data_IF_420458412663
#
_entry.id   IF_420458412663
#
_cell.length_a   1.000
_cell.length_b   1.000
_cell.length_c   1.000
_cell.angle_alpha   90.00
_cell.angle_beta   90.00
_cell.angle_gamma   90.00
#
_symmetry.space_group_name_H-M   'P 1'
#
loop_
_entity.id
_entity.type
_entity.pdbx_description
1 polymer ?
#
# COMPACT_ATOMS: atom_id res chain seq x y z
N UNK A 1 40.36 -15.79 -33.01
CA UNK A 1 39.15 -15.22 -32.60
C UNK A 1 38.20 -16.40 -32.81
N UNK A 2 37.38 -16.69 -32.00
CA UNK A 2 36.57 -17.83 -31.43
C UNK A 2 35.27 -17.14 -31.56
N UNK A 3 35.02 -17.68 -33.01
CA UNK A 3 33.07 -17.23 -33.85
C UNK A 3 32.30 -17.18 -32.77
N UNK A 4 31.55 -15.90 -32.32
CA UNK A 4 30.60 -15.50 -31.37
C UNK A 4 28.81 -16.77 -32.16
N UNK A 5 29.16 -17.74 -31.56
CA UNK A 5 27.54 -18.22 -31.38
C UNK A 5 26.89 -17.91 -30.65
N UNK A 6 25.78 -16.96 -30.97
CA UNK A 6 24.77 -16.80 -29.90
C UNK A 6 23.86 -17.77 -29.39
N UNK A 7 23.64 -18.66 -29.84
CA UNK A 7 22.97 -19.94 -29.87
C UNK A 7 23.19 -20.81 -28.73
N UNK A 8 24.92 -20.66 -28.52
CA UNK A 8 25.80 -21.75 -27.95
C UNK A 8 25.74 -20.77 -26.30
N UNK A 9 25.78 -19.06 -26.94
CA UNK A 9 26.26 -18.51 -25.95
C UNK A 9 25.00 -18.30 -24.77
N UNK A 10 22.77 -18.36 -25.29
CA UNK A 10 22.12 -18.63 -24.60
C UNK A 10 21.82 -19.98 -24.28
N UNK A 11 22.66 -21.25 -24.55
CA UNK A 11 23.08 -22.78 -24.13
C UNK A 11 21.28 -23.22 -25.34
N UNK A 12 21.04 -23.04 -26.08
CA UNK A 12 19.76 -23.27 -26.20
C UNK A 12 20.50 -23.67 -27.98
N UNK A 13 19.53 -24.41 -28.80
CA UNK A 13 19.41 -24.80 -30.06
C UNK A 13 19.09 -24.29 -31.35
N UNK A 14 19.69 -24.11 -32.64
CA UNK A 14 18.84 -23.03 -33.31
C UNK A 14 17.85 -23.25 -34.17
N UNK A 15 16.92 -24.20 -33.39
CA UNK A 15 15.86 -23.86 -33.83
C UNK A 15 14.80 -23.60 -33.04
N UNK A 16 15.26 -23.21 -31.59
CA UNK A 16 14.74 -23.01 -30.09
C UNK A 16 13.49 -21.73 -30.52
N UNK A 17 12.25 -21.91 -30.26
CA UNK A 17 11.83 -20.83 -30.31
C UNK A 17 11.86 -19.22 -29.62
N UNK A 18 10.88 -18.26 -29.66
CA UNK A 18 11.27 -17.51 -28.62
C UNK A 18 11.11 -17.20 -27.65
N UNK A 19 9.85 -18.19 -27.31
CA UNK A 19 9.98 -18.13 -25.48
C UNK A 19 11.01 -18.83 -25.34
N UNK A 20 11.41 -20.01 -26.07
CA UNK A 20 13.03 -20.69 -25.29
C UNK A 20 14.22 -19.90 -24.83
N UNK A 21 14.37 -18.72 -26.45
CA UNK A 21 15.76 -17.79 -26.25
C UNK A 21 15.28 -17.22 -24.62
N UNK A 22 13.97 -16.58 -24.66
CA UNK A 22 13.39 -15.63 -23.51
C UNK A 22 13.58 -16.29 -22.60
N UNK A 23 13.14 -17.22 -22.46
CA UNK A 23 13.39 -18.56 -20.73
C UNK A 23 15.26 -18.98 -20.40
N UNK A 24 16.01 -18.82 -21.50
CA UNK A 24 17.39 -19.39 -21.41
C UNK A 24 18.13 -17.95 -21.10
N UNK A 25 17.56 -16.67 -21.63
CA UNK A 25 18.32 -15.52 -21.32
C UNK A 25 17.91 -15.02 -20.15
N UNK A 26 17.05 -15.21 -19.25
CA UNK A 26 16.24 -15.15 -18.16
C UNK A 26 17.16 -15.87 -17.02
N UNK A 27 17.46 -17.35 -16.96
CA UNK A 27 18.06 -18.10 -16.63
C UNK A 27 19.14 -17.53 -16.33
N UNK A 28 20.16 -17.11 -17.38
CA UNK A 28 21.68 -16.90 -17.54
C UNK A 28 21.71 -15.03 -16.85
N UNK A 29 20.87 -14.26 -17.06
CA UNK A 29 21.11 -12.91 -16.42
C UNK A 29 20.67 -13.07 -15.22
N UNK A 30 19.93 -13.67 -14.42
CA UNK A 30 19.79 -14.27 -13.29
C UNK A 30 21.06 -14.56 -12.39
N UNK A 31 21.76 -15.53 -13.31
CA UNK A 31 23.22 -15.93 -12.76
C UNK A 31 24.30 -15.47 -13.24
N UNK A 32 24.28 -14.36 -13.72
CA UNK A 32 25.21 -13.79 -13.89
C UNK A 32 25.54 -12.29 -13.79
N UNK A 33 24.23 -11.96 -13.05
CA UNK A 33 24.11 -10.41 -12.84
C UNK A 33 24.98 -9.69 -11.85
N UNK A 34 25.51 -8.52 -12.44
CA UNK A 34 26.07 -7.51 -11.46
C UNK A 34 26.40 -7.92 -9.76
N UNK A 35 25.06 -7.66 -9.20
CA UNK A 35 24.65 -7.48 -7.91
C UNK A 35 25.03 -8.39 -7.36
N UNK A 36 24.70 -10.00 -7.96
CA UNK A 36 25.28 -11.39 -7.53
C UNK A 36 26.79 -11.78 -7.50
N UNK A 37 27.33 -10.94 -8.26
CA UNK A 37 28.73 -11.35 -8.78
C UNK A 37 29.34 -10.18 -8.86
N UNK A 38 29.61 -9.50 -7.65
CA UNK A 38 30.25 -8.10 -7.36
C UNK A 38 32.08 -8.28 -7.07
N UNK A 39 32.54 -7.61 -8.10
CA UNK A 39 34.07 -7.72 -8.48
C UNK A 39 34.30 -9.22 -9.50
N UNK A 40 33.44 -9.92 -10.59
CA UNK A 40 33.53 -10.95 -11.35
C UNK A 40 33.43 -10.34 -12.09
N UNK A 41 34.93 -10.11 -13.37
CA UNK A 41 35.20 -9.59 -14.24
C UNK A 41 34.53 -10.78 -15.38
N UNK A 42 34.93 -12.18 -14.96
CA UNK A 42 34.36 -13.30 -16.02
C UNK A 42 32.67 -13.28 -15.80
N UNK A 43 32.23 -12.70 -14.82
CA UNK A 43 30.65 -13.00 -14.72
C UNK A 43 29.96 -11.41 -15.51
N UNK A 44 30.97 -10.72 -15.40
CA UNK A 44 30.67 -9.27 -15.81
C UNK A 44 30.59 -9.74 -17.65
N UNK A 45 31.39 -10.32 -17.82
CA UNK A 45 31.69 -10.60 -19.61
C UNK A 45 30.62 -11.54 -20.48
N UNK A 46 30.31 -12.57 -19.52
CA UNK A 46 29.52 -13.41 -19.94
C UNK A 46 28.11 -12.42 -19.33
N UNK A 47 27.57 -11.54 -18.79
CA UNK A 47 26.44 -11.04 -19.02
C UNK A 47 26.28 -9.88 -20.00
N UNK A 48 27.50 -8.94 -20.77
CA UNK A 48 27.44 -8.54 -21.74
C UNK A 48 27.01 -9.66 -22.80
N UNK A 49 27.82 -10.37 -23.29
CA UNK A 49 27.47 -11.60 -24.06
C UNK A 49 26.13 -11.96 -24.01
N UNK A 50 25.57 -12.62 -22.96
CA UNK A 50 24.11 -13.16 -22.87
C UNK A 50 23.66 -11.83 -23.36
N UNK A 51 23.27 -10.94 -23.44
CA UNK A 51 22.65 -9.31 -22.96
C UNK A 51 22.85 -9.22 -25.29
N UNK A 52 23.90 -9.36 -25.61
CA UNK A 52 24.66 -9.49 -26.52
C UNK A 52 23.30 -10.45 -28.21
N UNK A 53 23.41 -11.75 -27.42
CA UNK A 53 23.05 -12.66 -27.83
C UNK A 53 21.38 -12.86 -27.59
N UNK A 54 20.72 -12.40 -26.84
CA UNK A 54 19.27 -11.91 -26.93
C UNK A 54 19.09 -11.15 -27.48
N UNK A 55 19.77 -9.70 -27.81
CA UNK A 55 19.17 -8.80 -28.62
C UNK A 55 19.20 -9.04 -29.59
N UNK A 56 19.99 -9.61 -30.13
CA UNK A 56 19.91 -10.56 -31.79
C UNK A 56 18.88 -11.34 -31.70
N UNK A 57 18.32 -12.15 -31.26
CA UNK A 57 17.78 -13.83 -31.68
C UNK A 57 16.80 -13.40 -30.83
N UNK A 58 15.81 -12.58 -30.29
CA UNK A 58 14.70 -12.04 -30.25
C UNK A 58 14.19 -11.71 -31.30
N UNK A 59 14.81 -10.84 -31.90
CA UNK A 59 14.21 -10.22 -33.34
C UNK A 59 14.42 -10.72 -34.16
N UNK A 60 13.10 -11.35 -34.95
CA UNK A 60 13.19 -12.45 -36.05
C UNK A 60 13.88 -11.45 -37.28
N UNK A 61 14.00 -10.54 -37.66
CA UNK A 61 14.50 -9.91 -38.22
C UNK A 61 16.32 -10.10 -38.13
N UNK A 62 16.67 -9.65 -37.16
CA UNK A 62 17.80 -9.59 -36.86
C UNK A 62 18.28 -11.01 -36.77
N UNK A 63 17.47 -12.03 -35.69
CA UNK A 63 17.87 -13.78 -36.14
C UNK A 63 17.91 -14.23 -37.36
N UNK A 64 17.14 -13.80 -38.65
CA UNK A 64 17.53 -14.40 -39.72
C UNK A 64 18.59 -13.93 -40.18
N UNK A 65 18.73 -12.01 -40.41
CA UNK A 65 19.82 -11.88 -41.12
C UNK A 65 21.31 -12.74 -40.47
N UNK A 66 21.47 -12.81 -39.06
CA UNK A 66 22.97 -13.69 -38.52
C UNK A 66 22.56 -14.93 -38.88
N UNK A 67 21.43 -15.70 -38.71
CA UNK A 67 21.21 -17.39 -39.58
C UNK A 67 21.99 -17.10 -41.01
N UNK A 68 21.60 -16.35 -41.85
CA UNK A 68 22.55 -16.34 -42.95
C UNK A 68 23.59 -15.65 -42.95
N UNK A 69 24.58 -14.50 -42.41
CA UNK A 69 25.27 -14.09 -42.26
C UNK A 69 26.48 -14.42 -41.12
N UNK A 70 26.14 -14.84 -39.98
CA UNK A 70 26.51 -15.60 -39.02
C UNK A 70 27.01 -14.03 -38.28
N UNK A 71 28.64 -13.87 -37.68
CA UNK A 71 28.75 -12.55 -36.94
C UNK A 71 29.15 -11.14 -37.81
N UNK A 72 28.81 -11.22 -39.32
CA UNK A 72 28.96 -9.93 -39.89
C UNK A 72 27.43 -9.30 -40.62
N UNK A 73 26.49 -9.72 -39.55
CA UNK A 73 25.32 -9.41 -40.22
C UNK A 73 24.92 -7.74 -39.73
N UNK A 74 25.38 -7.34 -39.07
CA UNK A 74 25.90 -6.12 -38.71
C UNK A 74 25.94 -5.04 -39.42
N UNK A 75 27.03 -5.56 -40.46
CA UNK A 75 27.67 -5.07 -41.82
C UNK A 75 26.37 -5.20 -42.58
N UNK A 76 25.59 -6.15 -42.96
CA UNK A 76 24.98 -6.46 -44.08
C UNK A 76 23.54 -5.66 -43.35
N UNK A 77 23.03 -5.60 -42.58
CA UNK A 77 22.33 -4.54 -41.51
C UNK A 77 22.50 -3.22 -42.38
N UNK A 78 24.15 -2.88 -41.61
CA UNK A 78 24.46 -0.99 -42.31
C UNK A 78 24.40 -0.93 -43.80
N UNK A 79 24.69 -1.88 -44.22
CA UNK A 79 24.65 -1.89 -45.86
C UNK A 79 23.88 -1.98 -46.76
N UNK A 80 22.75 -2.32 -46.14
CA UNK A 80 21.02 -2.57 -46.89
C UNK A 80 21.02 -1.11 -47.20
N UNK A 81 21.22 0.23 -46.39
CA UNK A 81 20.52 1.43 -46.85
C UNK A 81 20.98 2.12 -47.51
N UNK A 82 22.41 1.69 -47.94
CA UNK A 82 23.05 2.85 -48.94
C UNK A 82 22.68 2.57 -50.43
N UNK A 83 21.55 2.25 -50.63
CA UNK A 83 20.73 2.21 -51.50
C UNK A 83 20.13 3.41 -52.30
N UNK A 84 20.65 4.98 -52.80
CA UNK A 84 19.65 5.99 -52.68
C UNK A 84 20.07 7.21 -52.40
N UNK A 85 20.62 8.02 -53.38
CA UNK A 85 21.11 9.30 -53.71
C UNK A 85 22.46 10.39 -52.79
N UNK A 86 22.92 11.04 -53.89
CA UNK A 86 24.24 11.70 -53.65
C UNK A 86 23.62 13.16 -53.31
N UNK A 87 24.09 13.88 -51.96
CA UNK A 87 23.63 15.07 -51.95
C UNK A 87 23.56 16.20 -50.74
N UNK A 88 24.15 16.59 -50.22
CA UNK A 88 24.16 18.05 -49.40
C UNK A 88 25.09 17.66 -47.81
N UNK A 89 26.05 18.20 -48.18
CA UNK A 89 27.30 19.27 -47.12
C UNK A 89 26.41 19.17 -45.99
N UNK A 90 26.95 19.22 -44.40
CA UNK A 90 27.70 20.00 -43.70
C UNK A 90 27.77 19.42 -42.72
N UNK A 91 29.24 19.13 -42.13
CA UNK A 91 29.59 19.19 -40.58
C UNK A 91 28.74 19.47 -39.42
N UNK A 92 29.01 18.36 -38.46
CA UNK A 92 28.55 19.22 -37.29
C UNK A 92 29.48 17.94 -35.74
N UNK A 93 30.37 18.39 -35.49
CA UNK A 93 31.20 17.54 -34.32
C UNK A 93 30.34 17.19 -33.39
N UNK A 94 29.86 16.04 -32.67
CA UNK A 94 29.39 15.46 -31.88
C UNK A 94 30.22 15.46 -30.40
N UNK A 95 30.25 15.97 -29.74
CA UNK A 95 31.03 15.71 -28.22
C UNK A 95 30.44 14.34 -27.93
N UNK A 96 31.33 13.88 -27.24
CA UNK A 96 31.34 12.42 -26.63
C UNK A 96 30.36 12.49 -25.45
N UNK A 97 29.59 12.16 -25.14
CA UNK A 97 28.74 12.58 -23.85
C UNK A 97 28.93 10.99 -22.90
N UNK A 98 29.44 10.76 -22.27
CA UNK A 98 29.19 9.97 -20.81
C UNK A 98 28.29 9.58 -20.43
N UNK A 99 27.83 8.17 -20.22
CA UNK A 99 26.54 7.56 -20.18
C UNK A 99 27.03 7.44 -18.62
N UNK A 100 25.90 7.54 -17.53
CA UNK A 100 25.93 7.32 -16.44
C UNK A 100 25.78 5.67 -16.33
N UNK A 101 26.40 5.36 -15.16
CA UNK A 101 26.49 3.68 -14.66
C UNK A 101 24.72 3.53 -14.10
N UNK A 102 24.10 2.95 -14.85
CA UNK A 102 22.63 2.35 -14.07
C UNK A 102 22.81 1.18 -13.80
N UNK A 103 22.51 1.57 -12.25
CA UNK A 103 22.09 0.50 -10.98
C UNK A 103 20.61 -0.23 -11.41
N UNK A 104 20.70 -1.61 -12.36
CA UNK A 104 19.27 -2.27 -12.21
C UNK A 104 19.01 -3.03 -11.00
N UNK A 105 17.97 -2.56 -10.02
CA UNK A 105 17.10 -3.27 -8.94
C UNK A 105 16.92 -5.00 -9.14
N UNK A 106 17.13 -5.95 -8.30
CA UNK A 106 16.96 -7.12 -9.03
C UNK A 106 15.66 -7.24 -8.54
N UNK A 107 14.92 -6.49 -8.32
CA UNK A 107 13.25 -6.37 -7.76
C UNK A 107 12.30 -6.50 -8.77
N UNK A 108 13.23 -5.93 -9.72
CA UNK A 108 12.22 -5.12 -10.69
C UNK A 108 12.29 -6.33 -12.41
N UNK A 109 12.47 -7.63 -11.80
CA UNK A 109 12.10 -9.19 -12.59
C UNK A 109 11.18 -9.55 -12.04
N UNK A 110 10.08 -9.34 -11.68
CA UNK A 110 9.20 -10.30 -10.88
C UNK A 110 7.76 -9.71 -12.04
N UNK A 111 7.70 -8.14 -12.68
CA UNK A 111 6.81 -7.85 -13.68
C UNK A 111 6.79 -8.00 -15.03
N UNK A 112 6.47 -8.74 -15.91
CA UNK A 112 6.86 -9.14 -17.10
C UNK A 112 6.70 -7.99 -17.98
N UNK A 113 5.83 -7.23 -17.57
CA UNK A 113 4.87 -6.14 -18.39
C UNK A 113 5.93 -4.95 -18.09
N UNK A 114 6.66 -4.53 -16.95
CA UNK A 114 7.30 -3.66 -17.02
C UNK A 114 9.06 -3.44 -17.61
N UNK A 115 9.54 -5.02 -17.61
CA UNK A 115 10.66 -4.94 -18.29
C UNK A 115 10.66 -4.90 -19.99
N UNK A 116 9.09 -5.19 -20.82
CA UNK A 116 9.14 -4.82 -22.19
C UNK A 116 8.70 -3.24 -22.47
N UNK A 117 8.16 -2.87 -21.18
CA UNK A 117 8.30 -1.10 -21.87
C UNK A 117 9.56 -0.33 -21.47
N UNK A 118 10.32 -0.70 -20.68
CA UNK A 118 12.14 -0.40 -20.61
C UNK A 118 12.85 -0.55 -21.23
N UNK A 119 12.74 -1.99 -21.90
CA UNK A 119 13.22 -2.44 -23.01
C UNK A 119 13.27 -1.78 -24.33
N UNK A 120 12.03 -1.31 -24.62
CA UNK A 120 11.02 -0.63 -25.46
C UNK A 120 11.74 0.91 -25.61
N UNK A 121 11.67 1.38 -24.33
CA UNK A 121 12.06 2.33 -24.29
C UNK A 121 13.74 2.84 -24.81
N UNK A 122 14.56 1.43 -24.68
CA UNK A 122 15.97 2.05 -24.35
C UNK A 122 16.80 1.13 -25.93
N UNK A 123 16.16 0.46 -26.35
CA UNK A 123 16.34 -0.39 -27.91
C UNK A 123 15.66 -0.27 -28.64
N UNK A 124 14.52 0.71 -28.62
CA UNK A 124 13.51 0.99 -29.54
C UNK A 124 13.99 2.63 -30.40
N UNK A 125 15.03 2.97 -30.52
CA UNK A 125 15.40 3.69 -31.01
C UNK A 125 15.75 3.90 -32.50
N UNK A 126 14.78 4.58 -33.09
CA UNK A 126 14.95 4.78 -34.29
C UNK A 126 14.12 3.87 -35.70
N UNK A 127 12.77 3.89 -35.57
CA UNK A 127 12.00 4.03 -36.82
C UNK A 127 10.90 5.03 -36.84
N UNK A 128 11.42 5.62 -37.71
CA UNK A 128 10.59 6.33 -38.96
C UNK A 128 8.79 6.42 -38.36
N UNK A 129 8.28 7.55 -38.39
CA UNK A 129 6.65 8.11 -38.78
C UNK A 129 6.04 7.37 -39.13
N UNK A 130 5.33 6.54 -38.38
CA UNK A 130 3.89 5.93 -39.02
C UNK A 130 3.10 6.21 -37.51
N UNK A 131 2.20 7.05 -37.23
CA UNK A 131 1.51 7.56 -36.36
C UNK A 131 1.13 6.08 -35.17
N UNK A 132 1.69 6.00 -34.33
CA UNK A 132 1.48 4.78 -33.23
C UNK A 132 0.43 4.94 -32.88
N UNK A 133 -0.56 4.49 -32.48
CA UNK A 133 -1.89 4.91 -32.04
C UNK A 133 -1.24 4.85 -30.43
N UNK A 134 -1.83 6.08 -29.91
CA UNK A 134 -1.72 6.18 -28.82
C UNK A 134 -1.84 4.95 -27.67
N UNK A 135 -1.07 4.35 -26.98
CA UNK A 135 -0.73 3.08 -25.99
C UNK A 135 -1.88 3.28 -25.04
N UNK A 136 -2.81 2.49 -24.81
CA UNK A 136 -3.31 2.84 -23.61
C UNK A 136 -2.87 3.03 -22.29
N UNK A 137 -3.04 3.80 -21.47
CA UNK A 137 -2.14 3.75 -20.11
C UNK A 137 -3.79 3.42 -18.99
N UNK A 138 -3.67 2.69 -17.67
CA UNK A 138 -4.29 2.95 -16.73
C UNK A 138 -4.07 4.19 -16.33
N UNK A 139 -5.35 4.30 -15.76
CA UNK A 139 -5.43 5.97 -14.67
C UNK A 139 -4.80 5.73 -13.44
N UNK A 140 -4.30 6.35 -12.81
CA UNK A 140 -3.74 6.54 -11.35
C UNK A 140 -4.45 6.18 -10.10
N UNK A 141 -4.57 5.25 -9.45
CA UNK A 141 -5.63 5.13 -8.21
C UNK A 141 -5.44 6.30 -7.26
N UNK A 142 -6.62 6.66 -6.53
CA UNK A 142 -6.63 7.99 -5.91
C UNK A 142 -6.37 7.69 -4.26
N UNK A 143 -5.85 7.96 -3.18
CA UNK A 143 -6.25 7.74 -1.72
C UNK A 143 -7.40 9.28 -1.37
N UNK A 144 -8.18 8.43 -0.44
CA UNK A 144 -8.85 9.96 0.08
C UNK A 144 -9.15 9.13 1.71
N UNK A 145 -9.49 10.29 2.90
CA UNK A 145 -9.69 9.92 4.26
C UNK A 145 -10.91 10.20 3.90
N UNK A 146 -12.05 9.27 4.89
CA UNK A 146 -13.35 9.43 5.23
C UNK A 146 -13.09 9.28 7.14
N UNK A 147 -13.42 10.93 7.52
CA UNK A 147 -13.76 10.61 9.15
C UNK A 147 -15.17 10.26 9.25
N UNK A 148 -15.46 9.39 10.50
CA UNK A 148 -16.20 9.06 10.84
C UNK A 148 -16.18 8.93 12.06
N UNK A 149 -17.76 9.37 12.98
CA UNK A 149 -17.88 8.75 14.37
C UNK A 149 -17.53 8.00 15.18
N UNK A 150 -16.91 7.79 16.31
CA UNK A 150 -17.27 6.17 17.19
C UNK A 150 -18.46 5.36 17.01
N UNK A 151 -19.66 6.13 16.61
CA UNK A 151 -20.51 5.85 16.80
C UNK A 151 -21.00 5.04 15.53
N UNK A 152 -20.66 5.74 14.60
CA UNK A 152 -20.58 5.03 13.21
C UNK A 152 -19.68 3.88 13.58
N UNK A 153 -19.05 3.75 13.57
CA UNK A 153 -17.32 2.44 13.84
C UNK A 153 -18.27 1.66 14.71
N UNK A 154 -19.00 1.96 15.79
CA UNK A 154 -20.03 0.73 16.40
C UNK A 154 -21.44 0.50 15.95
N UNK A 155 -22.25 1.14 15.10
CA UNK A 155 -23.06 0.95 14.52
C UNK A 155 -22.59 0.14 12.94
N UNK A 156 -21.89 0.69 12.67
CA UNK A 156 -22.01 0.40 11.15
C UNK A 156 -22.65 1.32 10.41
N UNK A 157 -21.93 1.87 8.97
CA UNK A 157 -22.61 3.29 8.78
C UNK A 157 -23.02 2.59 6.50
N UNK A 158 -23.90 3.16 6.36
CA UNK A 158 -23.77 3.55 4.86
C UNK A 158 -23.94 4.73 4.69
N UNK A 159 -22.89 5.55 3.82
CA UNK A 159 -23.01 6.79 3.29
C UNK A 159 -22.79 7.06 1.94
N UNK A 160 -23.08 7.78 1.45
CA UNK A 160 -23.18 8.28 -0.02
C UNK A 160 -21.92 9.28 -0.04
N UNK A 161 -20.59 8.93 -0.62
CA UNK A 161 -19.21 9.91 -1.08
C UNK A 161 -19.39 10.18 -2.48
N UNK A 162 -19.68 12.18 -2.20
CA UNK A 162 -19.62 12.55 -3.54
C UNK A 162 -17.58 12.81 -3.65
N UNK A 163 -17.29 11.82 -4.55
CA UNK A 163 -16.23 12.04 -5.43
C UNK A 163 -16.09 12.88 -6.96
N UNK A 164 -16.00 13.87 -6.92
CA UNK A 164 -16.12 14.68 -8.14
C UNK A 164 -17.80 14.56 -8.12
N UNK A 165 -17.86 14.44 -9.87
CA UNK A 165 -19.30 14.09 -10.20
C UNK A 165 -19.96 13.33 -10.10
N UNK A 166 -19.57 12.27 -9.31
CA UNK A 166 -20.08 10.53 -9.01
C UNK A 166 -20.22 10.50 -7.71
N UNK A 167 -20.96 9.92 -7.12
CA UNK A 167 -21.91 9.87 -5.94
C UNK A 167 -21.43 7.91 -5.69
N UNK A 168 -20.45 7.76 -4.47
CA UNK A 168 -20.36 6.31 -4.54
C UNK A 168 -20.88 6.29 -2.93
N UNK A 169 -21.74 4.94 -2.82
CA UNK A 169 -22.03 4.18 -1.72
C UNK A 169 -21.08 3.57 -0.67
N UNK A 170 -20.35 4.08 0.46
CA UNK A 170 -19.55 3.67 0.97
C UNK A 170 -20.84 2.23 1.75
N UNK A 171 -20.37 1.45 2.67
CA UNK A 171 -20.58 0.79 3.19
C UNK A 171 -20.00 -0.07 4.66
N UNK A 172 -19.64 0.03 5.30
CA UNK A 172 -18.64 0.25 6.38
C UNK A 172 -19.68 -1.02 7.54
N UNK A 173 -18.97 -1.51 8.05
CA UNK A 173 -19.47 -2.82 9.04
C UNK A 173 -18.91 -2.27 10.07
N UNK A 174 -19.77 -3.17 11.72
CA UNK A 174 -20.06 -2.64 12.70
C UNK A 174 -18.31 -2.95 12.96
N UNK A 175 -17.41 -2.49 13.88
CA UNK A 175 -16.41 -2.69 14.31
C UNK A 175 -15.16 -1.88 13.29
N UNK A 176 -15.25 -1.41 12.70
CA UNK A 176 -14.41 -0.53 11.79
C UNK A 176 -13.25 -0.17 12.51
N UNK A 177 -12.12 -0.25 12.17
CA UNK A 177 -10.70 0.31 12.90
C UNK A 177 -10.24 1.69 12.25
N UNK A 178 -9.23 2.54 12.98
CA UNK A 178 -8.59 3.30 12.53
C UNK A 178 -7.65 2.96 11.66
N UNK A 179 -7.23 3.75 10.46
CA UNK A 179 -6.64 3.43 9.75
C UNK A 179 -6.85 2.31 8.63
N UNK A 180 -7.97 1.85 8.89
CA UNK A 180 -8.49 0.44 8.22
C UNK A 180 -8.74 1.22 6.02
N UNK A 181 -8.28 0.05 5.38
CA UNK A 181 -8.43 0.38 4.16
C UNK A 181 -9.15 0.07 3.28
N UNK A 182 -10.27 0.91 2.65
CA UNK A 182 -11.25 -0.09 1.85
C UNK A 182 -10.68 0.41 0.40
N UNK A 183 -11.07 -0.36 -0.50
CA UNK A 183 -10.29 -0.53 -2.17
C UNK A 183 -12.16 -0.28 -2.97
N UNK A 184 -12.24 0.90 -3.49
CA UNK A 184 -12.91 0.60 -4.55
C UNK A 184 -12.71 0.64 -5.80
N UNK A 185 -12.85 -0.30 -6.68
CA UNK A 185 -12.60 -1.05 -7.72
C UNK A 185 -12.89 0.34 -8.91
N UNK A 186 -12.33 0.57 -10.09
CA UNK A 186 -12.28 1.61 -10.60
C UNK A 186 -13.03 2.69 -10.62
N UNK A 187 -12.39 3.36 -9.30
CA UNK A 187 -13.05 4.53 -8.99
C UNK A 187 -11.86 5.47 -8.42
N UNK A 188 -10.63 5.31 -9.26
CA UNK A 188 -9.33 6.38 -9.31
C UNK A 188 -9.66 7.15 -10.58
N UNK A 189 -8.55 7.30 -10.90
CA UNK A 189 -8.45 8.48 -12.39
C UNK A 189 -8.75 7.72 -13.90
N UNK A 190 -9.51 8.02 -14.10
CA UNK A 190 -9.67 7.55 -15.72
C UNK A 190 -8.63 7.08 -16.26
N UNK A 191 -8.24 6.18 -17.20
CA UNK A 191 -7.43 5.18 -17.95
C UNK A 191 -7.65 6.21 -18.93
N UNK A 192 -6.57 6.22 -20.06
CA UNK A 192 -6.15 7.48 -21.27
C UNK A 192 -6.26 6.16 -22.43
N UNK A 193 -6.50 6.48 -23.65
CA UNK A 193 -6.60 5.69 -24.63
C UNK A 193 -6.87 4.23 -24.82
N UNK A 194 -8.20 4.10 -24.11
CA UNK A 194 -8.68 2.87 -23.89
C UNK A 194 -8.17 1.76 -22.79
N UNK A 195 -7.12 2.59 -21.80
CA UNK A 195 -6.82 2.39 -20.38
C UNK A 195 -7.70 1.88 -19.59
N UNK A 196 -7.42 0.61 -18.19
CA UNK A 196 -8.49 0.98 -17.23
C UNK A 196 -8.43 2.08 -16.22
N UNK A 197 -9.88 2.60 -15.87
CA UNK A 197 -9.66 3.58 -14.28
C UNK A 197 -8.80 2.54 -13.43
N UNK A 198 -7.92 3.55 -12.64
CA UNK A 198 -7.46 3.26 -11.02
C UNK A 198 -8.11 2.85 -9.92
N UNK A 199 -7.79 2.70 -8.70
CA UNK A 199 -8.83 2.15 -7.82
C UNK A 199 -8.95 3.76 -7.07
N UNK A 200 -9.89 3.58 -6.21
CA UNK A 200 -9.79 4.53 -5.25
C UNK A 200 -9.80 3.97 -3.60
N UNK A 201 -8.51 4.19 -2.70
CA UNK A 201 -8.03 4.01 -1.61
C UNK A 201 -8.67 4.79 -0.43
N UNK A 202 -10.17 4.56 0.06
CA UNK A 202 -10.44 4.93 1.18
C UNK A 202 -9.61 4.65 2.69
N UNK A 203 -9.00 5.91 3.02
CA UNK A 203 -8.44 5.71 4.37
C UNK A 203 -9.38 6.04 5.49
N UNK A 204 -9.86 4.96 6.55
CA UNK A 204 -10.89 5.60 7.63
C UNK A 204 -10.12 6.32 9.04
N UNK A 205 -10.90 7.10 9.23
CA UNK A 205 -10.39 7.92 10.60
C UNK A 205 -11.32 8.05 11.16
N UNK A 206 -11.03 7.70 12.47
CA UNK A 206 -12.03 7.63 13.48
C UNK A 206 -11.56 9.13 14.63
N UNK A 207 -12.98 9.94 14.35
CA UNK A 207 -13.04 11.15 15.23
C UNK A 207 -12.80 10.67 16.79
N UNK A 208 -11.81 11.88 16.96
CA UNK A 208 -11.51 11.52 18.96
C UNK A 208 -13.01 11.86 19.43
N UNK A 209 -13.54 11.10 20.06
CA UNK A 209 -14.77 11.08 21.12
C UNK A 209 -14.50 11.85 22.56
N UNK A 210 -15.45 12.60 22.72
CA UNK A 210 -15.14 13.26 23.81
C UNK A 210 -15.04 12.83 25.59
N UNK A 211 -16.18 11.64 24.88
CA UNK A 211 -16.45 10.61 26.49
C UNK A 211 -15.22 9.51 26.58
N UNK A 212 -15.12 8.84 25.29
CA UNK A 212 -14.85 7.63 25.17
C UNK A 212 -13.51 7.51 24.74
N UNK A 213 -12.47 6.75 24.98
CA UNK A 213 -11.17 6.91 24.99
C UNK A 213 -11.10 4.79 23.97
N UNK A 214 -11.00 4.97 22.80
CA UNK A 214 -10.65 3.39 22.20
C UNK A 214 -9.68 3.09 21.90
N UNK A 215 -9.00 1.84 22.54
CA UNK A 215 -8.14 0.62 22.43
C UNK A 215 -8.01 -0.69 21.72
N UNK A 216 -7.79 -0.50 20.50
CA UNK A 216 -8.27 -1.80 20.32
C UNK A 216 -10.05 -2.48 19.69
N UNK A 217 -10.17 -3.17 20.35
CA UNK A 217 -11.92 -3.23 20.90
C UNK A 217 -12.25 -2.73 22.27
N UNK A 218 -11.43 -2.33 22.80
CA UNK A 218 -12.00 -1.73 24.44
C UNK A 218 -11.87 -0.22 24.22
N UNK A 219 -12.99 -0.06 25.30
CA UNK A 219 -13.29 1.35 25.25
C UNK A 219 -12.87 1.24 27.15
N UNK A 220 -12.58 3.12 27.28
CA UNK A 220 -12.47 3.34 28.36
C UNK A 220 -12.87 4.63 28.34
N UNK A 221 -13.40 5.33 29.79
CA UNK A 221 -14.28 6.28 30.09
C UNK A 221 -14.63 6.69 31.70
N UNK A 222 -14.49 7.71 31.73
CA UNK A 222 -14.82 8.58 33.22
C UNK A 222 -15.72 9.07 33.58
N UNK A 223 -16.25 8.22 35.16
CA UNK A 223 -17.77 8.36 35.76
C UNK A 223 -18.01 8.88 36.74
N UNK A 224 -18.46 9.81 36.56
CA UNK A 224 -18.57 11.06 38.12
C UNK A 224 -19.44 10.34 38.78
N UNK A 225 -19.27 10.10 40.13
CA UNK A 225 -19.98 9.29 41.17
C UNK A 225 -19.82 10.20 42.16
N UNK A 226 -21.15 9.99 43.26
CA UNK A 226 -21.00 10.50 44.41
C UNK A 226 -20.21 9.85 45.38
N UNK A 227 -19.92 10.78 46.44
CA UNK A 227 -18.96 10.92 47.98
C UNK A 227 -19.51 9.71 48.68
N UNK A 228 -20.66 9.72 48.93
CA UNK A 228 -21.61 8.45 49.64
C UNK A 228 -21.50 7.21 49.08
N UNK A 229 -21.90 7.08 47.93
CA UNK A 229 -21.86 6.35 46.87
C UNK A 229 -20.58 5.16 46.69
N UNK A 230 -19.56 6.19 46.89
CA UNK A 230 -18.20 5.32 47.17
C UNK A 230 -17.32 5.30 48.38
N UNK A 231 -18.25 5.69 49.38
CA UNK A 231 -18.03 5.56 50.55
C UNK A 231 -18.70 3.92 51.07
N UNK A 232 -20.22 4.53 51.02
CA UNK A 232 -21.18 3.40 51.01
C UNK A 232 -21.15 2.10 50.57
N UNK A 233 -20.91 2.28 48.84
CA UNK A 233 -21.19 1.50 48.16
C UNK A 233 -22.65 1.67 47.54
N UNK A 234 -23.19 0.86 46.31
CA UNK A 234 -24.58 1.30 45.82
C UNK A 234 -24.35 1.09 44.17
N UNK A 235 -25.37 1.48 43.60
CA UNK A 235 -25.55 1.33 42.28
C UNK A 235 -25.76 2.67 41.74
N UNK A 236 -25.23 3.11 40.37
CA UNK A 236 -24.72 3.72 39.45
C UNK A 236 -24.96 3.61 38.21
N UNK A 237 -25.49 4.83 37.66
CA UNK A 237 -25.48 4.33 35.98
C UNK A 237 -24.67 5.03 35.11
N UNK A 238 -24.35 3.91 34.23
CA UNK A 238 -22.87 4.54 33.29
C UNK A 238 -23.47 4.30 31.84
N UNK A 239 -23.47 5.40 31.30
CA UNK A 239 -23.90 5.53 29.69
C UNK A 239 -22.84 4.51 28.83
N UNK A 240 -23.38 3.58 28.21
CA UNK A 240 -22.31 2.66 27.16
C UNK A 240 -22.57 3.03 25.63
N UNK A 241 -22.17 2.44 24.67
CA UNK A 241 -22.49 2.97 23.49
C UNK A 241 -23.48 1.99 23.40
N UNK A 242 -23.89 1.12 23.93
CA UNK A 242 -25.06 0.30 23.84
C UNK A 242 -26.01 0.75 24.33
N UNK A 243 -26.12 0.65 25.74
CA UNK A 243 -26.93 1.48 26.37
C UNK A 243 -26.90 1.89 27.76
N UNK A 244 -27.83 2.79 28.34
CA UNK A 244 -27.73 2.47 29.74
C UNK A 244 -27.39 1.73 30.71
N UNK A 245 -26.38 1.54 31.10
CA UNK A 245 -26.29 0.41 32.29
C UNK A 245 -25.77 0.34 33.95
N UNK A 246 -26.51 -0.18 34.58
CA UNK A 246 -26.64 0.16 35.89
C UNK A 246 -24.92 -0.74 36.38
N UNK A 247 -24.67 -0.27 37.10
CA UNK A 247 -22.76 -0.45 37.69
C UNK A 247 -22.95 -0.81 39.56
N UNK A 248 -22.58 -2.08 39.59
CA UNK A 248 -22.23 -2.22 41.74
C UNK A 248 -20.92 -1.49 41.80
N UNK A 249 -21.07 -0.37 42.49
CA UNK A 249 -20.02 0.06 43.60
C UNK A 249 -19.55 -0.64 44.97
N UNK A 250 -18.60 -1.13 44.62
CA UNK A 250 -18.03 -2.08 46.21
C UNK A 250 -18.50 -0.62 47.26
N UNK A 251 -18.60 -0.87 48.73
CA UNK A 251 -18.15 -0.01 49.92
C UNK A 251 -16.74 -0.02 49.81
N UNK A 252 -16.50 1.82 49.94
CA UNK A 252 -14.51 2.07 49.85
C UNK A 252 -14.36 2.12 48.76
N UNK A 253 -14.99 2.48 47.63
CA UNK A 253 -14.20 2.48 46.26
C UNK A 253 -13.65 3.75 45.79
N UNK A 254 -12.47 3.64 45.88
CA UNK A 254 -11.15 4.68 45.51
C UNK A 254 -11.41 5.86 44.25
N UNK A 255 -11.21 6.35 44.36
CA UNK A 255 -11.24 7.77 43.16
C UNK A 255 -10.08 7.20 42.37
N UNK A 256 -10.37 7.19 40.43
CA UNK A 256 -9.34 6.71 39.85
C UNK A 256 -9.84 4.54 40.25
N UNK A 257 -10.11 4.25 40.86
CA UNK A 257 -10.57 2.82 40.72
C UNK A 257 -11.04 2.55 39.47
N UNK A 258 -10.92 1.38 38.54
CA UNK A 258 -11.37 1.23 37.02
C UNK A 258 -12.34 -0.08 37.24
N UNK A 259 -12.98 -0.10 36.62
CA UNK A 259 -14.06 -0.80 37.06
C UNK A 259 -14.27 -1.45 35.14
N UNK A 260 -14.40 -2.82 35.33
CA UNK A 260 -14.40 -3.58 33.72
C UNK A 260 -16.10 -4.15 33.80
N UNK A 261 -16.75 -3.59 32.48
CA UNK A 261 -17.51 -4.12 32.07
C UNK A 261 -17.35 -4.65 30.80
N UNK A 262 -17.78 -6.07 31.21
CA UNK A 262 -17.53 -7.18 29.62
C UNK A 262 -18.62 -7.53 28.91
N UNK A 263 -18.07 -7.26 27.86
CA UNK A 263 -18.99 -6.78 26.20
C UNK A 263 -19.50 -5.92 26.06
N UNK A 264 -19.35 -4.51 27.02
CA UNK A 264 -19.67 -3.37 26.16
C UNK A 264 -18.80 -2.25 26.02
N UNK A 265 -17.92 -2.83 25.33
CA UNK A 265 -16.44 -2.19 24.44
C UNK A 265 -17.27 -1.98 22.70
N UNK A 266 -16.22 -1.54 21.50
CA UNK A 266 -16.56 -1.87 20.29
C UNK A 266 -16.97 -3.13 19.97
N UNK A 267 -17.61 -3.27 18.63
CA UNK A 267 -17.94 -4.66 18.25
C UNK A 267 -16.40 -4.79 17.69
N UNK A 268 -16.57 -6.26 17.38
CA UNK A 268 -14.77 -6.99 16.60
C UNK A 268 -15.18 -7.16 15.54
N UNK A 269 -14.30 -6.58 14.46
CA UNK A 269 -14.40 -6.16 13.14
C UNK A 269 -15.20 -7.62 12.53
N UNK A 270 -15.79 -7.95 11.68
CA UNK A 270 -16.21 -9.44 11.18
C UNK A 270 -16.50 -10.55 12.03
N UNK A 271 -16.79 -9.91 13.14
CA UNK A 271 -16.70 -10.96 13.99
C UNK A 271 -18.69 -10.91 14.36
N UNK A 272 -19.37 -11.62 14.52
CA UNK A 272 -20.32 -11.55 15.11
C UNK A 272 -20.68 -11.63 16.53
N UNK A 273 -21.72 -10.79 17.09
CA UNK A 273 -21.82 -10.29 18.50
C UNK A 273 -20.80 -10.49 19.84
N UNK A 274 -19.73 -10.50 18.53
CA UNK A 274 -17.83 -10.27 20.01
C UNK A 274 -18.07 -9.07 20.16
N UNK A 275 -17.85 -8.52 21.38
CA UNK A 275 -17.14 -6.76 21.78
C UNK A 275 -16.45 -7.19 22.80
N UNK A 276 -15.29 -5.87 22.60
CA UNK A 276 -14.89 -5.84 23.76
C UNK A 276 -15.19 -5.47 25.16
N UNK A 277 -14.60 -4.59 25.70
CA UNK A 277 -15.05 -4.33 26.98
C UNK A 277 -15.18 -2.88 27.17
N UNK A 278 -15.71 -2.65 28.31
CA UNK A 278 -15.67 -1.50 28.66
C UNK A 278 -15.04 -1.16 29.94
N UNK A 279 -13.97 -0.26 30.56
CA UNK A 279 -13.13 0.05 31.79
C UNK A 279 -13.78 1.76 31.56
N UNK A 280 -14.33 1.49 32.66
CA UNK A 280 -14.93 2.70 33.64
C UNK A 280 -13.82 3.43 34.73
N UNK A 281 -13.48 4.15 34.51
CA UNK A 281 -12.39 4.77 35.60
C UNK A 281 -13.50 5.40 36.40
N UNK A 282 -13.46 5.62 38.11
CA UNK A 282 -14.31 6.45 38.89
C UNK A 282 -13.45 7.18 39.24
N UNK A 283 -14.44 8.69 38.94
CA UNK A 283 -14.09 10.02 39.66
C UNK A 283 -15.24 10.46 40.72
N UNK A 284 -14.10 10.35 42.05
CA UNK A 284 -15.02 10.87 43.18
C UNK A 284 -15.76 11.60 42.91
N UNK A 285 -16.82 12.42 42.99
CA UNK A 285 -17.43 14.28 43.31
C UNK A 285 -17.50 14.55 44.57
N UNK A 286 -16.63 15.53 44.99
CA UNK A 286 -16.84 15.81 46.63
C UNK A 286 -18.27 16.84 46.87
N UNK A 287 -18.88 16.99 47.57
CA UNK A 287 -19.99 18.08 47.01
C UNK A 287 -19.23 19.23 47.20
N UNK A 288 -19.41 20.35 46.92
CA UNK A 288 -19.21 21.76 47.22
C UNK A 288 -20.15 22.64 47.59
N UNK A 289 -21.65 22.17 47.78
CA UNK A 289 -22.50 22.98 48.35
C UNK A 289 -23.39 21.54 49.33
N UNK A 290 -23.33 21.93 50.34
CA UNK A 290 -23.97 21.32 51.13
C UNK A 290 -24.88 21.72 52.15
N UNK A 291 -26.33 20.87 52.17
CA UNK A 291 -26.94 21.01 53.16
C UNK A 291 -27.20 21.54 54.88
N UNK A 292 -27.42 22.03 55.54
CA UNK A 292 -27.22 22.00 57.23
C UNK A 292 -27.02 21.01 57.81
N UNK A 293 -28.11 19.66 57.01
CA UNK A 293 -28.05 18.68 57.70
C UNK A 293 -27.11 18.12 56.87
N UNK A 294 -26.55 17.71 56.00
CA UNK A 294 -25.07 17.54 55.13
C UNK A 294 -24.00 17.75 56.24
N UNK A 295 -23.93 19.01 56.50
CA UNK A 295 -23.04 19.49 57.20
C UNK A 295 -22.89 19.13 58.33
N UNK A 296 -24.16 18.84 59.21
CA UNK A 296 -23.75 18.32 60.43
C UNK A 296 -23.47 17.13 60.54
N UNK A 297 -24.01 16.24 59.56
CA UNK A 297 -23.29 14.83 59.09
C UNK A 297 -21.63 14.77 59.25
N UNK A 298 -21.51 15.39 58.38
CA UNK A 298 -20.16 15.81 58.05
C UNK A 298 -19.10 16.17 59.64
N UNK A 299 -19.42 17.36 60.07
CA UNK A 299 -18.79 17.61 61.00
C UNK A 299 -19.22 16.23 62.29
N UNK A 300 -19.99 15.88 62.31
CA UNK A 300 -20.09 14.36 63.29
C UNK A 300 -19.11 13.68 62.71
N UNK A 301 -19.08 13.19 61.40
CA UNK A 301 -18.26 12.00 61.20
C UNK A 301 -16.31 12.29 61.12
N UNK A 302 -16.42 14.07 61.32
CA UNK A 302 -15.04 14.56 61.80
C UNK A 302 -14.48 14.09 62.85
N UNK A 303 -15.60 14.57 64.18
CA UNK A 303 -15.30 14.57 65.63
C UNK A 303 -15.34 12.38 65.87
N UNK A 304 -16.06 11.67 64.87
CA UNK A 304 -15.35 10.58 65.31
C UNK A 304 -14.17 10.06 64.67
N UNK A 305 -13.20 10.87 63.76
CA UNK A 305 -11.84 10.85 63.31
C UNK A 305 -11.07 10.83 64.24
N UNK A 306 -11.14 12.11 65.02
CA UNK A 306 -10.22 12.78 66.09
C UNK A 306 -10.39 12.41 67.27
N UNK A 307 -11.51 11.15 67.39
CA UNK A 307 -10.96 10.57 69.01
C UNK A 307 -10.52 9.44 68.73
#
# INVERSE_FOLDING_TARGET
>A
MASKDYYKTLGIEKNASSEDIKKAYRKLALQFHPDKNKGDKIAEEKFKAVNEANSVLIDPGKRKLYDQYGENWEQVQQGGQAGGRPGGQAGRQRTARQQPPFSFDASDFENDERFEDLFSQFFGGQQTGRGRAPRARNGADLEAEVQISLEDAFAGMTRMLSLGTEQHRLTLKKGVREGQQFRLRGKGQPGQNGGRAGDLLLNIRIAPHPRYIRTGNDLRCKQSVDLVAAVLGGKTRAQTLHAEKVMTLQPGTQNGAVLRMRGLGMPVYDAADTFGDLYVEIMVEIPTELSEKERELYEALKALKDS
#
